data_IF_950156844319
#
_entry.id   IF_950156844319
#
_cell.length_a   1.000
_cell.length_b   1.000
_cell.length_c   1.000
_cell.angle_alpha   90.00
_cell.angle_beta   90.00
_cell.angle_gamma   90.00
#
_symmetry.space_group_name_H-M   'P 1'
#
loop_
_entity.id
_entity.type
_entity.pdbx_description
1 polymer ?
#
# COMPACT_ATOMS: atom_id res chain seq x y z
N UNK A 1 -1.22 -3.96 28.52
CA UNK A 1 -2.72 -3.06 28.24
C UNK A 1 -2.11 -1.71 28.20
N UNK A 2 -1.81 -1.11 29.34
CA UNK A 2 -1.23 0.05 29.64
C UNK A 2 -0.02 0.25 28.78
N UNK A 3 1.27 -0.89 28.70
CA UNK A 3 2.49 -0.63 28.05
C UNK A 3 2.16 -0.67 26.69
N UNK A 4 1.48 -1.04 25.67
CA UNK A 4 0.80 -1.03 24.30
C UNK A 4 0.15 0.10 24.27
N UNK A 5 -0.81 0.77 24.97
CA UNK A 5 -1.32 1.90 24.94
C UNK A 5 -0.38 3.32 24.95
N UNK A 6 0.43 3.09 25.97
CA UNK A 6 1.44 4.42 25.54
C UNK A 6 2.64 3.82 24.98
N UNK A 7 3.12 3.10 24.71
CA UNK A 7 3.65 3.11 23.14
C UNK A 7 3.15 3.76 21.63
N UNK A 8 1.77 3.70 21.65
CA UNK A 8 0.89 4.18 20.25
C UNK A 8 0.61 5.53 20.75
N UNK A 9 0.40 6.16 21.84
CA UNK A 9 -0.43 6.97 22.28
C UNK A 9 0.55 8.58 21.35
N UNK A 10 1.62 8.23 21.24
CA UNK A 10 2.51 9.06 20.29
C UNK A 10 2.85 9.32 19.24
N UNK A 11 2.11 8.00 18.50
CA UNK A 11 1.88 8.09 16.96
C UNK A 11 0.46 8.28 16.43
N UNK A 12 0.56 8.26 15.35
CA UNK A 12 -0.73 8.17 14.77
C UNK A 12 -0.81 6.35 14.40
N UNK A 13 -1.72 5.08 14.18
CA UNK A 13 -1.25 4.06 14.25
C UNK A 13 -2.34 3.49 13.44
N UNK A 14 -1.90 2.51 12.65
CA UNK A 14 -3.23 1.31 12.43
C UNK A 14 -3.10 -0.19 13.64
N UNK A 15 -4.33 -0.26 13.32
CA UNK A 15 -4.32 -1.65 14.09
C UNK A 15 -5.19 -2.65 13.44
N UNK A 16 -4.58 -3.98 13.50
CA UNK A 16 -5.21 -4.70 12.43
C UNK A 16 -5.06 -5.92 12.79
N UNK A 17 -6.10 -7.06 12.72
CA UNK A 17 -5.47 -8.14 13.05
C UNK A 17 -4.71 -9.03 12.48
N UNK A 18 -3.62 -10.12 13.21
CA UNK A 18 -2.21 -10.75 12.00
C UNK A 18 -2.84 -11.72 11.73
N UNK A 19 -3.93 -12.10 11.59
CA UNK A 19 -4.29 -13.77 10.52
C UNK A 19 -5.65 -12.95 10.23
N UNK A 20 -6.14 -14.06 9.10
CA UNK A 20 -7.23 -14.30 8.85
C UNK A 20 -8.34 -13.49 8.48
N UNK A 21 -7.62 -12.02 7.64
CA UNK A 21 -8.61 -11.03 7.23
C UNK A 21 -8.31 -10.68 5.46
N UNK A 22 -9.34 -10.82 5.17
CA UNK A 22 -8.97 -10.74 3.68
C UNK A 22 -9.75 -8.62 3.61
N UNK A 23 -9.53 -8.22 2.63
CA UNK A 23 -10.07 -6.97 2.02
C UNK A 23 -9.96 -5.64 3.24
N UNK A 24 -9.24 -5.87 4.32
CA UNK A 24 -8.68 -4.71 5.34
C UNK A 24 -10.01 -4.75 6.58
N UNK A 25 -10.82 -6.22 6.49
CA UNK A 25 -11.92 -6.46 7.86
C UNK A 25 -10.72 -5.97 9.00
N UNK A 26 -11.56 -5.29 10.00
CA UNK A 26 -10.89 -5.21 11.23
C UNK A 26 -9.58 -4.12 11.50
N UNK A 27 -9.33 -3.63 10.65
CA UNK A 27 -8.67 -2.26 10.35
C UNK A 27 -9.03 -1.25 10.94
N UNK A 28 -8.32 -0.45 11.96
CA UNK A 28 -8.91 0.27 12.92
C UNK A 28 -7.85 1.37 12.95
N UNK A 29 -8.03 2.27 12.30
CA UNK A 29 -7.04 3.98 12.10
C UNK A 29 -6.83 4.50 13.27
N UNK A 30 -6.10 4.83 14.60
CA UNK A 30 -6.31 6.11 15.30
C UNK A 30 -5.46 7.21 15.18
N UNK A 31 -5.73 8.30 15.18
CA UNK A 31 -5.08 9.25 15.38
C UNK A 31 -4.33 9.75 16.83
N UNK A 32 -3.36 10.50 16.62
CA UNK A 32 -3.34 10.57 18.19
C UNK A 32 -3.72 11.61 18.93
N UNK A 33 -4.67 12.45 18.44
CA UNK A 33 -5.47 13.64 18.67
C UNK A 33 -6.63 13.18 18.84
N UNK A 34 -7.04 11.55 18.52
CA UNK A 34 -8.23 10.77 18.98
C UNK A 34 -8.69 10.38 20.25
N UNK A 35 -9.99 10.27 20.83
CA UNK A 35 -10.22 9.28 22.34
C UNK A 35 -9.72 7.83 22.66
N UNK A 36 -8.54 8.35 23.40
CA UNK A 36 -7.56 7.13 23.82
C UNK A 36 -8.59 5.76 24.45
N UNK A 37 -10.00 5.64 24.16
CA UNK A 37 -10.96 4.93 24.69
C UNK A 37 -11.03 4.23 23.61
N UNK A 38 -11.06 5.23 22.19
CA UNK A 38 -10.84 4.25 20.66
C UNK A 38 -10.11 3.34 20.86
N UNK A 39 -8.52 3.77 21.17
CA UNK A 39 -7.48 3.14 20.81
C UNK A 39 -7.38 1.68 21.97
N UNK A 40 -7.79 1.61 23.15
CA UNK A 40 -8.28 1.07 23.94
C UNK A 40 -9.28 -0.07 23.58
N UNK A 41 -10.41 -0.30 22.84
CA UNK A 41 -11.38 -0.63 22.11
C UNK A 41 -10.62 -1.30 21.34
N UNK A 42 -9.85 -0.43 20.40
CA UNK A 42 -9.69 -1.52 19.31
C UNK A 42 -8.54 -2.22 19.41
N UNK A 43 -7.43 -2.42 20.58
CA UNK A 43 -6.46 -3.03 20.92
C UNK A 43 -7.24 -4.12 21.78
N UNK A 44 -8.26 -3.79 22.04
CA UNK A 44 -9.18 -5.16 22.57
C UNK A 44 -10.02 -5.99 21.67
N UNK A 45 -10.52 -6.05 20.45
CA UNK A 45 -11.11 -6.38 19.33
C UNK A 45 -10.63 -7.77 19.09
N UNK A 46 -9.48 -7.91 18.87
CA UNK A 46 -8.71 -9.62 18.27
C UNK A 46 -7.77 -9.70 19.44
N UNK A 47 -7.82 -11.05 19.70
CA UNK A 47 -6.98 -11.95 20.27
C UNK A 47 -5.10 -11.32 19.63
N UNK A 48 -5.17 -11.66 18.35
CA UNK A 48 -3.87 -11.48 18.05
C UNK A 48 -3.79 -10.17 16.81
N UNK A 49 -3.42 -9.25 17.15
CA UNK A 49 -3.52 -8.18 16.91
C UNK A 49 -1.71 -7.34 16.38
N UNK A 50 -1.55 -6.74 14.95
CA UNK A 50 -0.55 -5.88 14.73
C UNK A 50 -0.75 -4.47 14.64
N UNK A 51 0.00 -3.44 15.55
CA UNK A 51 0.08 -2.15 15.74
C UNK A 51 0.84 -1.71 14.72
N UNK A 52 0.77 -0.92 13.64
CA UNK A 52 1.47 -0.42 12.61
C UNK A 52 1.81 1.45 12.64
N UNK A 53 2.48 1.97 12.33
CA UNK A 53 2.84 3.03 12.49
C UNK A 53 1.87 3.77 11.00
N UNK A 54 0.83 5.05 11.22
CA UNK A 54 0.46 5.27 10.00
C UNK A 54 1.20 5.99 8.54
N UNK A 55 1.20 5.46 8.02
CA UNK A 55 1.90 5.91 6.85
C UNK A 55 1.57 7.41 6.55
N UNK A 56 2.32 8.32 6.24
CA UNK A 56 2.00 9.60 5.56
C UNK A 56 2.54 9.46 4.07
N UNK A 57 1.94 9.41 3.38
CA UNK A 57 2.11 9.09 2.38
C UNK A 57 2.73 10.59 1.86
N UNK A 58 3.16 9.75 0.26
CA UNK A 58 3.99 11.35 -0.34
C UNK A 58 2.81 12.01 -1.36
N UNK A 59 2.66 12.97 -1.44
CA UNK A 59 1.97 13.90 -2.22
C UNK A 59 1.28 13.55 -3.29
N UNK A 60 2.06 12.81 -4.86
CA UNK A 60 1.60 12.59 -5.18
C UNK A 60 0.77 11.10 -5.63
N UNK A 61 0.89 10.04 -4.34
CA UNK A 61 0.08 9.42 -4.23
C UNK A 61 -1.12 9.43 -3.22
N UNK A 62 -1.21 10.37 -2.33
CA UNK A 62 -2.34 11.14 -1.42
C UNK A 62 -2.87 12.05 -2.23
N UNK A 63 -2.82 12.32 -3.56
CA UNK A 63 -3.53 13.43 -4.18
C UNK A 63 -4.46 11.98 -4.93
N UNK A 64 -3.86 10.72 -5.15
CA UNK A 64 -5.34 10.03 -5.75
C UNK A 64 -6.50 9.22 -4.62
N UNK A 65 -6.32 9.38 -3.48
CA UNK A 65 -6.76 8.79 -2.44
C UNK A 65 -6.24 9.36 -1.21
N UNK A 66 -6.39 10.05 0.05
CA UNK A 66 -5.70 10.60 1.01
C UNK A 66 -6.24 9.57 2.22
N UNK A 67 -7.43 9.01 2.06
CA UNK A 67 -8.29 8.15 3.19
C UNK A 67 -7.78 6.77 2.67
N UNK A 68 -7.01 6.23 2.54
CA UNK A 68 -6.21 5.14 2.07
C UNK A 68 -4.86 5.05 1.22
N UNK A 69 -4.17 4.13 2.19
CA UNK A 69 -2.69 3.67 0.90
C UNK A 69 -3.19 3.46 -0.17
N UNK A 70 -2.60 4.37 -1.18
CA UNK A 70 -2.35 3.94 -2.61
C UNK A 70 -0.98 2.91 -2.69
N UNK A 71 -0.77 1.95 -3.49
CA UNK A 71 0.38 0.97 -3.25
C UNK A 71 0.62 0.65 -4.63
N UNK A 72 1.99 0.54 -4.90
CA UNK A 72 2.31 0.23 -5.85
C UNK A 72 2.63 -1.82 -5.92
N UNK A 73 2.28 -1.88 -6.71
CA UNK A 73 2.41 -3.69 -6.49
C UNK A 73 2.94 -3.78 -7.60
N UNK A 74 4.72 -4.66 -6.74
CA UNK A 74 5.41 -4.67 -7.90
C UNK A 74 6.25 -6.41 -7.93
N UNK A 75 6.08 -6.99 -9.23
CA UNK A 75 6.03 -8.50 -9.36
C UNK A 75 7.50 -8.69 -9.78
N UNK A 76 7.97 -9.40 -9.13
CA UNK A 76 9.52 -9.98 -9.24
C UNK A 76 9.35 -11.17 -9.41
N UNK A 77 10.32 -11.91 -10.19
CA UNK A 77 10.49 -13.91 -10.69
C UNK A 77 12.03 -13.47 -10.54
N UNK A 78 12.44 -14.18 -9.48
CA UNK A 78 13.94 -15.29 -9.16
C UNK A 78 14.19 -15.92 -10.23
N UNK A 79 14.94 -16.03 -11.13
CA UNK A 79 15.21 -16.79 -12.67
C UNK A 79 16.76 -16.92 -12.99
N UNK A 80 17.39 -17.85 -12.82
CA UNK A 80 18.55 -18.41 -13.25
C UNK A 80 19.58 -17.39 -12.30
N UNK A 81 19.72 -17.03 -10.97
CA UNK A 81 19.71 -16.47 -9.90
C UNK A 81 19.96 -14.49 -10.37
N UNK A 82 19.29 -14.42 -10.79
CA UNK A 82 18.76 -12.83 -11.50
C UNK A 82 17.16 -12.60 -11.16
N UNK A 83 17.09 -11.67 -10.21
CA UNK A 83 15.58 -11.08 -10.05
C UNK A 83 15.04 -10.11 -11.38
N UNK A 84 14.16 -10.54 -12.32
CA UNK A 84 13.50 -10.14 -13.10
C UNK A 84 12.57 -8.92 -12.41
N UNK A 85 12.26 -7.60 -12.95
CA UNK A 85 10.58 -7.03 -12.32
C UNK A 85 9.90 -7.60 -14.02
N UNK A 86 8.57 -8.69 -13.31
CA UNK A 86 7.60 -9.13 -14.42
C UNK A 86 6.57 -7.77 -14.23
N UNK A 87 6.11 -7.11 -13.54
CA UNK A 87 5.04 -5.98 -13.56
C UNK A 87 5.19 -5.26 -12.10
N UNK A 88 4.45 -4.11 -13.06
CA UNK A 88 4.41 -3.07 -11.88
C UNK A 88 2.95 -2.30 -11.94
N UNK A 89 2.14 -2.28 -11.61
CA UNK A 89 1.24 -1.55 -11.50
C UNK A 89 0.86 -0.47 -9.88
N UNK A 90 0.24 0.61 -10.20
CA UNK A 90 -0.34 1.71 -9.21
C UNK A 90 -1.62 1.20 -8.82
N UNK A 91 -1.95 0.91 -7.65
CA UNK A 91 -2.92 0.31 -6.74
C UNK A 91 -3.50 1.76 -5.93
N UNK A 92 -4.82 1.91 -6.45
CA UNK A 92 -5.30 3.44 -5.87
C UNK A 92 -7.09 3.52 -5.22
N UNK A 93 -6.86 4.01 -4.30
CA UNK A 93 -8.14 4.02 -3.90
C UNK A 93 -9.34 4.99 -4.44
N UNK A 94 -10.41 4.68 -4.86
CA UNK A 94 -11.51 5.53 -6.16
C UNK A 94 -11.59 6.56 -5.35
N UNK A 95 -12.83 7.77 -5.60
CA UNK A 95 -13.19 8.75 -5.17
C UNK A 95 -14.15 8.31 -3.85
N UNK A 96 -13.62 9.03 -2.41
CA UNK A 96 -13.60 8.24 -1.14
C UNK A 96 -13.81 6.61 -0.71
N UNK A 97 -13.09 6.49 -1.25
CA UNK A 97 -12.42 5.24 -1.30
C UNK A 97 -11.79 5.03 0.40
N UNK A 98 -12.19 4.32 1.30
CA UNK A 98 -11.66 3.58 2.26
C UNK A 98 -10.30 3.14 2.13
N UNK A 99 -10.55 2.07 1.36
CA UNK A 99 -9.23 1.36 0.72
C UNK A 99 -9.27 0.88 -0.62
N UNK A 100 -7.30 0.85 -1.07
CA UNK A 100 -7.28 0.70 -2.63
C UNK A 100 -7.99 -0.43 -3.06
N UNK A 101 -8.53 -1.05 -2.44
CA UNK A 101 -9.12 -2.58 -2.91
C UNK A 101 -10.12 -2.26 -4.18
N UNK A 102 -9.75 -3.21 -5.57
CA UNK A 102 -10.05 -3.40 -6.19
C UNK A 102 -11.85 -3.76 -6.11
N UNK A 103 -12.53 -4.37 -5.43
CA UNK A 103 -13.86 -4.84 -5.59
C UNK A 103 -14.24 -3.85 -4.34
N UNK A 104 -13.66 -2.43 -3.65
CA UNK A 104 -14.04 -1.92 -3.29
C UNK A 104 -14.20 -0.67 -3.64
N UNK A 105 -14.20 -0.42 -5.23
CA UNK A 105 -14.04 0.93 -5.70
C UNK A 105 -12.39 1.46 -5.88
N UNK A 106 -11.33 0.72 -5.86
CA UNK A 106 -9.94 0.74 -6.17
C UNK A 106 -9.87 0.83 -7.71
N UNK A 107 -8.99 1.39 -8.16
CA UNK A 107 -8.81 1.75 -9.35
C UNK A 107 -7.17 1.14 -9.70
N UNK A 108 -6.79 0.34 -11.00
CA UNK A 108 -5.40 0.05 -11.21
C UNK A 108 -4.91 0.61 -12.55
N UNK A 109 -3.47 1.23 -12.48
CA UNK A 109 -2.96 1.52 -13.47
C UNK A 109 -1.34 1.03 -13.61
N UNK A 110 -1.10 0.55 -14.90
CA UNK A 110 0.39 0.35 -15.16
C UNK A 110 1.38 1.64 -15.34
N UNK A 111 2.29 0.67 -14.66
CA UNK A 111 3.82 2.07 -14.22
C UNK A 111 4.69 1.60 -15.49
N UNK A 112 5.42 2.19 -16.34
CA UNK A 112 6.25 1.96 -17.08
C UNK A 112 7.75 2.35 -16.56
N UNK A 113 8.47 1.74 -16.89
CA UNK A 113 9.86 1.58 -16.39
C UNK A 113 9.94 2.76 -16.06
N UNK A 114 10.17 3.87 -16.78
CA UNK A 114 10.22 5.33 -16.26
C UNK A 114 9.56 5.80 -14.86
N UNK A 115 8.72 5.18 -14.02
CA UNK A 115 8.10 5.87 -13.55
C UNK A 115 6.52 6.43 -13.48
N UNK A 116 6.62 6.62 -14.72
CA UNK A 116 5.38 7.35 -15.13
C UNK A 116 3.63 6.20 -15.61
N UNK A 117 2.92 6.67 -15.30
CA UNK A 117 2.05 5.90 -15.39
C UNK A 117 1.13 5.50 -16.68
N UNK A 118 0.53 5.01 -17.53
CA UNK A 118 0.22 4.36 -18.26
C UNK A 118 -1.29 5.41 -18.83
N UNK A 119 -1.54 5.43 -19.94
CA UNK A 119 -2.74 6.64 -20.19
C UNK A 119 -4.21 5.84 -19.70
N UNK A 120 -3.87 4.43 -19.20
CA UNK A 120 -5.64 3.78 -19.12
C UNK A 120 -5.31 3.18 -17.87
N UNK A 121 -6.10 3.50 -16.83
CA UNK A 121 -6.36 2.67 -15.54
C UNK A 121 -7.53 1.66 -15.79
N UNK A 122 -7.99 0.99 -14.62
CA UNK A 122 -9.02 -0.22 -14.88
C UNK A 122 -9.32 -0.56 -13.67
N UNK A 123 -10.83 -0.47 -13.27
CA UNK A 123 -11.18 -0.54 -11.86
C UNK A 123 -11.31 -2.40 -11.68
N UNK A 124 -12.33 -3.11 -10.81
CA UNK A 124 -12.55 -4.72 -10.50
C UNK A 124 -13.74 -4.82 -11.55
N UNK A 125 -14.09 -4.08 -12.24
CA UNK A 125 -15.59 -4.44 -13.33
C UNK A 125 -14.50 -4.16 -14.77
N UNK A 126 -13.25 -3.89 -15.15
CA UNK A 126 -12.84 -3.98 -16.11
C UNK A 126 -13.28 -2.71 -16.93
N UNK A 127 -14.14 -1.50 -16.35
CA UNK A 127 -14.10 -0.23 -16.84
C UNK A 127 -13.00 0.40 -17.15
N UNK A 128 -12.40 1.07 -17.76
CA UNK A 128 -11.74 2.09 -18.29
C UNK A 128 -11.49 3.76 -18.28
N UNK A 129 -10.14 3.83 -17.36
CA UNK A 129 -10.31 5.53 -17.29
C UNK A 129 -9.09 6.32 -17.94
N UNK A 130 -9.15 7.24 -18.45
CA UNK A 130 -7.97 7.83 -18.64
C UNK A 130 -7.17 8.72 -17.59
N UNK A 131 -8.33 9.14 -16.58
CA UNK A 131 -8.38 10.36 -15.57
C UNK A 131 -8.90 9.45 -14.36
N UNK A 132 -8.21 9.76 -13.28
CA UNK A 132 -8.97 9.52 -11.75
C UNK A 132 -10.20 9.88 -11.44
N UNK A 133 -11.18 9.69 -10.76
CA UNK A 133 -12.22 10.45 -10.15
C UNK A 133 -12.19 11.55 -9.81
N UNK A 134 -11.23 11.67 -9.35
CA UNK A 134 -10.51 13.25 -8.46
C UNK A 134 -10.32 14.29 -9.36
N UNK A 135 -9.52 14.06 -10.90
CA UNK A 135 -9.76 14.41 -12.08
C UNK A 135 -8.15 15.01 -12.81
N UNK A 136 -7.26 13.56 -12.10
CA UNK A 136 -5.87 13.19 -12.20
C UNK A 136 -5.62 12.88 -13.53
N UNK A 137 -5.01 13.28 -14.43
CA UNK A 137 -4.49 12.67 -15.42
C UNK A 137 -3.32 11.46 -15.67
N UNK A 138 -3.57 10.07 -15.58
CA UNK A 138 -2.90 9.30 -15.38
C UNK A 138 -1.66 9.59 -16.03
N UNK A 139 -1.46 9.56 -17.45
CA UNK A 139 0.02 10.07 -18.15
C UNK A 139 0.25 10.73 -17.93
N UNK A 140 -0.29 11.96 -17.37
CA UNK A 140 0.52 12.86 -16.72
C UNK A 140 1.21 12.86 -15.55
N UNK A 141 1.40 11.90 -14.37
CA UNK A 141 1.42 11.58 -13.17
C UNK A 141 2.85 10.59 -13.51
N UNK A 142 4.21 11.10 -13.00
CA UNK A 142 5.42 10.08 -12.80
C UNK A 142 5.43 9.70 -11.18
N UNK A 143 5.96 8.87 -10.80
CA UNK A 143 5.86 8.00 -9.30
C UNK A 143 7.45 8.70 -8.68
N UNK A 144 7.60 9.13 -8.08
CA UNK A 144 8.98 9.61 -7.71
C UNK A 144 9.42 8.35 -6.74
N UNK A 145 10.93 8.33 -7.52
CA UNK A 145 12.03 7.36 -6.42
C UNK A 145 11.09 6.07 -6.90
N UNK A 146 10.40 5.63 -8.12
CA UNK A 146 9.57 4.73 -8.48
C UNK A 146 11.41 3.55 -8.89
N UNK A 147 12.43 3.56 -9.10
CA UNK A 147 13.52 3.54 -9.08
C UNK A 147 14.06 2.81 -8.47
N UNK A 148 14.06 3.58 -6.87
CA UNK A 148 14.38 2.98 -5.73
C UNK A 148 13.57 1.88 -4.83
N UNK A 149 12.19 2.39 -5.44
CA UNK A 149 11.13 1.08 -4.90
C UNK A 149 11.39 -0.50 -6.07
N UNK A 150 11.89 -0.11 -6.93
CA UNK A 150 12.28 -1.66 -7.84
C UNK A 150 13.81 -1.98 -7.05
N UNK A 151 14.63 -0.96 -6.94
CA UNK A 151 15.75 -1.70 -6.25
C UNK A 151 15.79 -2.29 -4.74
N UNK A 152 15.01 -2.06 -4.19
CA UNK A 152 14.19 -2.17 -2.44
C UNK A 152 13.84 -3.86 -3.03
N UNK A 153 13.14 -4.04 -3.98
CA UNK A 153 12.48 -5.81 -4.39
C UNK A 153 12.93 -6.51 -4.82
N UNK A 154 14.07 -5.63 -5.36
CA UNK A 154 15.24 -6.53 -6.12
C UNK A 154 15.46 -7.11 -5.40
N UNK A 155 16.32 -6.12 -4.15
CA UNK A 155 17.59 -6.52 -3.29
C UNK A 155 16.81 -7.53 -1.93
N UNK A 156 15.60 -7.50 -1.90
CA UNK A 156 15.08 -8.58 -0.55
C UNK A 156 14.62 -9.54 -1.38
N UNK A 157 14.50 -9.67 -2.76
CA UNK A 157 13.58 -11.12 -3.01
C UNK A 157 14.54 -12.56 -3.38
N UNK A 158 15.94 -11.77 -3.05
CA UNK A 158 16.88 -13.17 -3.07
C UNK A 158 16.64 -13.90 -1.31
N UNK A 159 16.39 -13.23 -0.87
CA UNK A 159 16.33 -13.41 0.54
C UNK A 159 15.24 -14.19 1.24
N UNK A 160 14.11 -14.06 0.24
CA UNK A 160 12.95 -14.34 0.46
C UNK A 160 12.55 -15.95 -0.64
N UNK A 161 13.78 -16.50 -1.75
CA UNK A 161 14.04 -17.27 -2.62
C UNK A 161 13.65 -18.86 -2.11
N UNK A 162 13.95 -18.99 -0.90
CA UNK A 162 13.64 -20.51 0.00
C UNK A 162 12.03 -20.42 -0.13
N UNK A 163 11.21 -19.78 0.38
CA UNK A 163 9.76 -19.67 -0.20
C UNK A 163 9.35 -19.23 -1.24
N UNK A 164 9.32 -18.49 -2.25
CA UNK A 164 8.77 -18.11 -3.08
C UNK A 164 9.77 -17.91 -4.23
N UNK A 165 9.90 -18.11 -5.91
CA UNK A 165 10.70 -17.36 -6.97
C UNK A 165 9.86 -16.17 -6.80
N UNK A 166 8.38 -16.32 -7.19
CA UNK A 166 7.62 -15.17 -7.66
C UNK A 166 7.02 -14.29 -6.12
N UNK A 167 7.39 -12.91 -6.32
CA UNK A 167 6.43 -12.41 -4.79
C UNK A 167 6.06 -11.10 -5.71
N UNK A 168 4.89 -11.09 -4.82
CA UNK A 168 4.28 -9.66 -5.39
C UNK A 168 4.22 -8.63 -4.00
N UNK A 169 5.15 -7.52 -4.36
CA UNK A 169 5.62 -7.12 -3.34
C UNK A 169 4.66 -5.62 -3.04
N UNK A 170 3.41 -5.04 -2.00
CA UNK A 170 3.03 -3.86 -1.92
C UNK A 170 3.99 -2.83 -1.77
N UNK A 171 4.02 -1.76 -2.06
CA UNK A 171 4.94 -0.81 -1.88
C UNK A 171 4.55 0.63 -1.48
N UNK A 172 4.81 1.55 -0.77
CA UNK A 172 4.04 3.33 -0.80
C UNK A 172 5.41 3.86 -0.73
N UNK A 173 5.04 4.75 -0.83
CA UNK A 173 6.18 6.46 -0.38
C UNK A 173 5.79 7.13 0.57
N UNK A 174 6.70 6.94 1.59
CA UNK A 174 6.29 7.87 2.88
C UNK A 174 6.50 9.48 1.50
N UNK A 175 6.17 10.47 2.84
CA UNK A 175 5.90 11.65 3.06
C UNK A 175 7.27 12.52 2.05
N UNK A 176 8.44 12.23 2.61
CA UNK A 176 9.47 12.18 1.78
C UNK A 176 9.83 11.66 0.32
N UNK A 177 9.14 10.79 -0.21
CA UNK A 177 9.29 9.91 -1.13
C UNK A 177 10.84 8.40 -0.79
N UNK A 178 10.66 8.33 0.08
CA UNK A 178 11.20 7.05 0.67
C UNK A 178 10.12 5.94 0.55
N UNK A 179 10.65 4.38 0.38
CA UNK A 179 10.43 3.72 -0.13
C UNK A 179 9.48 3.21 0.94
N UNK A 180 8.30 2.55 1.62
CA UNK A 180 8.20 1.51 2.41
C UNK A 180 7.29 0.08 1.83
N UNK A 181 7.42 -1.00 2.29
CA UNK A 181 7.29 -2.40 2.20
C UNK A 181 6.46 -2.25 3.38
N UNK A 182 5.17 -2.67 2.48
CA UNK A 182 3.75 -2.84 3.30
C UNK A 182 3.91 -4.47 3.21
N UNK A 183 3.06 -5.09 2.43
CA UNK A 183 3.44 -6.29 2.31
C UNK A 183 3.82 -7.29 1.16
N UNK A 184 3.92 -8.67 1.83
CA UNK A 184 4.39 -9.46 0.56
C UNK A 184 3.27 -10.84 0.42
N UNK A 185 3.00 -10.86 -0.80
CA UNK A 185 2.85 -11.58 -1.14
C UNK A 185 2.96 -12.72 -2.16
N UNK A 186 2.65 -14.37 -1.77
CA UNK A 186 3.52 -15.10 -2.23
C UNK A 186 2.35 -15.90 -3.38
#
# INVERSE_FOLDING_TARGET
ENEAVNKCIQYNVIVKPSVSTVQGKGIVAWKKDNDIEELKKALKSVDNLVVQEFIEQHQVLSDFCDSCVNTMRLVTLLWKNEVHLTSSVLIMGGANAKTNHLHGGGIVCGILPSGQLQSMAFDGKLNCYEKHPNGQVFSEITVPNFEKCVDMVKKLAPRLSGVSKLLNWDVTLDKDGNPILIEVNI
#
